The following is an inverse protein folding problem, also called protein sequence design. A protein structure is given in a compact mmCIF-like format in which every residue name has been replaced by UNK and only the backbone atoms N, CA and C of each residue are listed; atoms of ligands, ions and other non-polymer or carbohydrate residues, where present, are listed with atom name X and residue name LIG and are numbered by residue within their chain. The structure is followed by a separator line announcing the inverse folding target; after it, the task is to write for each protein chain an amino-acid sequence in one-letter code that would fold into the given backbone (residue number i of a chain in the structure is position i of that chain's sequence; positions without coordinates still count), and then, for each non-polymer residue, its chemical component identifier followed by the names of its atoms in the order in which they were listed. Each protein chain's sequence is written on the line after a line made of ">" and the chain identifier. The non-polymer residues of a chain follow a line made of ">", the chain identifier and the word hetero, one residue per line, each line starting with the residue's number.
data_IF_437574811998
#
_entry.id   IF_437574811998
#
_cell.length_a   1.000
_cell.length_b   1.000
_cell.length_c   1.000
_cell.angle_alpha   90.00
_cell.angle_beta   90.00
_cell.angle_gamma   90.00
#
_symmetry.space_group_name_H-M   'P 1'
#
loop_
_entity.id
_entity.type
_entity.pdbx_description
1 polymer ?
#
# COMPACT_ATOMS: atom_id res chain seq x y z
N UNK A 1 8.65 -45.08 -9.98
CA UNK A 1 8.06 -44.09 -10.66
C UNK A 1 6.91 -44.35 -11.52
N UNK A 2 6.40 -45.73 -11.83
CA UNK A 2 4.85 -45.68 -12.17
C UNK A 2 3.86 -45.23 -11.65
N UNK A 3 3.83 -45.48 -10.60
CA UNK A 3 2.31 -45.10 -9.37
C UNK A 3 2.60 -43.52 -9.33
N UNK A 4 3.75 -42.92 -9.38
CA UNK A 4 3.81 -41.32 -9.09
C UNK A 4 3.30 -40.55 -10.20
N UNK A 5 3.39 -41.09 -11.40
CA UNK A 5 2.81 -40.54 -12.10
C UNK A 5 1.55 -41.17 -12.34
N UNK A 6 1.07 -42.24 -12.54
CA UNK A 6 -0.76 -42.27 -12.13
C UNK A 6 -1.27 -41.28 -11.55
N UNK A 7 -0.70 -41.04 -10.19
CA UNK A 7 -0.88 -40.22 -9.14
C UNK A 7 -1.61 -38.94 -9.57
N UNK A 8 -0.43 -38.14 -9.73
CA UNK A 8 -0.09 -36.58 -10.68
C UNK A 8 -1.32 -36.78 -12.25
N UNK A 9 -1.66 -37.66 -12.57
CA UNK A 9 -2.31 -37.86 -13.86
C UNK A 9 -3.53 -37.83 -13.05
N UNK A 10 -4.05 -38.07 -12.22
CA UNK A 10 -5.55 -38.64 -11.63
C UNK A 10 -5.72 -37.36 -10.99
N UNK A 11 -5.10 -36.58 -10.19
CA UNK A 11 -4.60 -35.21 -9.67
C UNK A 11 -5.59 -33.82 -10.51
N UNK A 12 -4.42 -33.93 -11.72
CA UNK A 12 -4.68 -33.02 -12.99
C UNK A 12 -6.21 -33.11 -13.27
N UNK A 13 -6.05 -34.16 -13.57
CA UNK A 13 -7.86 -34.71 -14.10
C UNK A 13 -8.71 -33.85 -13.52
N UNK A 14 -8.50 -34.33 -12.04
CA UNK A 14 -9.35 -33.92 -11.30
C UNK A 14 -9.72 -32.00 -10.56
N UNK A 15 -8.46 -31.70 -11.14
CA UNK A 15 -8.29 -29.93 -10.97
C UNK A 15 -8.63 -29.37 -12.14
N UNK A 16 -8.46 -29.97 -13.56
CA UNK A 16 -9.44 -29.22 -14.90
C UNK A 16 -10.65 -29.18 -14.94
N UNK A 17 -11.09 -30.44 -14.14
CA UNK A 17 -12.87 -30.72 -13.67
C UNK A 17 -13.78 -29.93 -12.92
N UNK A 18 -12.85 -29.89 -11.64
CA UNK A 18 -13.17 -28.75 -10.81
C UNK A 18 -13.12 -27.28 -11.15
N UNK A 19 -12.14 -27.30 -12.11
CA UNK A 19 -12.21 -25.75 -13.00
C UNK A 19 -13.05 -25.14 -13.93
N UNK A 20 -13.92 -26.61 -14.75
CA UNK A 20 -14.78 -26.39 -15.87
C UNK A 20 -16.03 -26.60 -14.73
N UNK A 21 -16.35 -27.09 -13.14
CA UNK A 21 -17.59 -27.12 -12.81
C UNK A 21 -17.75 -25.76 -12.26
N UNK A 22 -16.67 -25.06 -12.11
CA UNK A 22 -16.63 -23.67 -11.64
C UNK A 22 -16.89 -22.55 -12.44
N UNK A 23 -16.83 -22.81 -13.79
CA UNK A 23 -16.58 -21.88 -14.59
C UNK A 23 -18.38 -22.22 -15.68
N UNK A 24 -18.64 -23.36 -15.29
CA UNK A 24 -19.95 -23.74 -15.95
C UNK A 24 -20.79 -23.40 -15.14
N UNK A 25 -20.93 -22.58 -13.58
CA UNK A 25 -22.16 -22.95 -12.66
C UNK A 25 -23.31 -21.58 -13.32
N UNK A 26 -24.41 -22.26 -13.87
CA UNK A 26 -25.88 -21.19 -14.07
C UNK A 26 -25.99 -20.73 -12.56
N UNK A 27 -25.98 -19.78 -12.23
CA UNK A 27 -25.93 -19.02 -10.73
C UNK A 27 -25.91 -17.27 -10.71
N UNK A 28 -26.14 -16.35 -11.52
CA UNK A 28 -27.99 -15.97 -10.87
C UNK A 28 -27.90 -14.88 -10.27
N UNK A 29 -27.15 -13.26 -11.03
CA UNK A 29 -27.51 -12.69 -10.82
C UNK A 29 -28.65 -12.12 -10.30
N UNK A 30 -28.80 -11.99 -9.07
CA UNK A 30 -30.40 -10.85 -8.47
C UNK A 30 -30.31 -9.85 -8.12
N UNK A 31 -30.18 -9.02 -9.48
CA UNK A 31 -30.77 -7.47 -9.31
C UNK A 31 -32.18 -7.84 -8.50
N UNK A 32 -32.74 -6.83 -7.51
CA UNK A 32 -33.67 -5.96 -7.64
C UNK A 32 -33.71 -5.06 -5.96
N UNK A 33 -33.72 -3.52 -6.20
CA UNK A 33 -34.08 -2.93 -5.12
C UNK A 33 -34.66 -1.23 -5.74
N UNK A 34 -35.55 -1.59 -6.73
CA UNK A 34 -36.52 -0.57 -7.35
C UNK A 34 -37.55 0.05 -6.55
N UNK A 35 -37.78 0.75 -6.06
CA UNK A 35 -39.03 1.48 -5.33
C UNK A 35 -38.30 2.25 -4.33
N UNK A 36 -39.11 4.03 -4.23
CA UNK A 36 -40.30 4.45 -5.48
C UNK A 36 -39.72 6.43 -5.23
N UNK A 37 -39.97 6.82 -6.58
CA UNK A 37 -40.26 8.45 -6.75
C UNK A 37 -41.56 8.49 -6.39
N UNK A 38 -41.93 9.47 -5.89
CA UNK A 38 -43.24 10.27 -5.16
C UNK A 38 -42.71 11.37 -5.46
N UNK A 39 -43.13 12.15 -6.60
CA UNK A 39 -43.70 13.64 -6.76
C UNK A 39 -44.81 13.79 -6.24
N UNK A 40 -45.30 14.78 -5.19
CA UNK A 40 -46.37 14.80 -4.97
C UNK A 40 -46.48 16.58 -4.71
N UNK A 41 -46.90 17.70 -5.91
CA UNK A 41 -47.29 19.00 -5.86
C UNK A 41 -48.32 19.04 -4.95
N UNK A 42 -47.88 20.22 -4.67
CA UNK A 42 -48.65 21.13 -4.30
C UNK A 42 -50.23 21.20 -3.66
N UNK A 43 -50.05 22.01 -2.25
CA UNK A 43 -51.62 23.64 -2.36
C UNK A 43 -51.92 23.47 -0.87
N UNK A 44 -51.84 24.65 0.04
CA UNK A 44 -53.05 25.41 0.60
C UNK A 44 -53.64 24.87 1.34
N UNK A 45 -54.36 25.71 2.67
CA UNK A 45 -54.83 27.06 2.77
C UNK A 45 -54.52 27.45 4.37
N UNK A 46 -54.11 28.91 4.36
CA UNK A 46 -54.65 29.85 4.81
C UNK A 46 -54.99 30.09 6.18
N UNK A 47 -54.40 30.67 6.93
CA UNK A 47 -54.98 31.96 7.98
C UNK A 47 -54.36 33.53 7.87
N UNK A 48 -55.51 34.56 7.86
CA UNK A 48 -55.28 35.52 7.60
C UNK A 48 -54.88 36.31 9.34
N UNK A 49 -53.87 37.59 9.21
CA UNK A 49 -53.99 38.24 10.01
C UNK A 49 -53.84 39.87 9.78
N UNK A 50 -54.14 41.08 10.28
CA UNK A 50 -53.47 42.32 9.55
C UNK A 50 -52.84 43.26 10.16
N UNK A 51 -52.11 44.05 9.57
CA UNK A 51 -51.75 45.61 9.83
C UNK A 51 -50.26 45.55 10.83
N UNK A 52 -49.81 46.78 10.83
CA UNK A 52 -49.40 47.98 9.52
C UNK A 52 -48.82 48.12 8.82
N UNK A 53 -48.39 49.12 7.46
CA UNK A 53 -47.47 50.08 7.05
C UNK A 53 -46.20 50.80 8.47
N UNK A 54 -45.24 51.14 8.19
CA UNK A 54 -44.75 51.44 6.86
C UNK A 54 -42.71 51.03 7.47
N UNK A 55 -41.62 50.80 6.20
CA UNK A 55 -41.06 51.61 5.60
C UNK A 55 -39.96 51.42 4.47
N UNK A 56 -40.19 52.28 3.69
CA UNK A 56 -38.90 51.98 2.30
C UNK A 56 -37.44 52.49 3.00
N UNK A 57 -36.16 51.34 3.97
CA UNK A 57 -35.49 51.74 3.72
C UNK A 57 -34.55 50.91 2.93
N UNK A 58 -33.70 51.85 2.06
CA UNK A 58 -32.13 50.99 1.48
C UNK A 58 -31.64 50.71 2.14
N UNK A 59 -31.46 49.53 2.40
CA UNK A 59 -30.28 49.08 3.58
C UNK A 59 -29.62 48.17 2.16
N UNK A 60 -28.12 49.15 2.20
CA UNK A 60 -27.35 48.71 1.07
C UNK A 60 -26.50 47.89 1.97
N UNK A 61 -26.69 46.22 1.49
CA UNK A 61 -25.39 45.14 2.39
C UNK A 61 -24.27 45.75 1.53
N UNK A 62 -23.52 46.15 2.75
CA UNK A 62 -21.98 45.51 2.26
C UNK A 62 -21.89 44.37 2.52
N UNK A 63 -20.84 43.88 1.51
CA UNK A 63 -20.75 42.15 1.01
C UNK A 63 -19.63 41.92 2.62
N UNK A 64 -20.12 41.04 3.10
CA UNK A 64 -18.83 40.57 4.24
C UNK A 64 -17.77 40.27 3.64
N UNK A 65 -16.56 41.06 4.66
CA UNK A 65 -15.22 40.82 4.21
C UNK A 65 -14.65 39.55 4.20
N UNK A 66 -14.08 38.82 3.10
CA UNK A 66 -13.48 37.54 3.76
C UNK A 66 -12.37 37.17 3.76
N UNK A 67 -12.62 37.00 5.60
CA UNK A 67 -11.22 36.85 6.60
C UNK A 67 -10.34 36.16 5.40
N UNK A 68 -9.11 36.06 5.46
CA UNK A 68 -8.42 35.37 4.92
C UNK A 68 -7.13 34.66 5.97
N UNK A 69 -7.71 34.00 6.55
CA UNK A 69 -6.91 33.04 7.64
C UNK A 69 -5.79 32.64 7.23
N UNK A 70 -4.38 32.85 7.12
CA UNK A 70 -3.35 32.58 6.92
C UNK A 70 -2.96 31.54 8.39
N UNK A 71 -3.14 29.96 7.76
CA UNK A 71 -2.25 28.85 8.58
C UNK A 71 -1.07 28.15 8.17
N UNK A 72 -0.11 29.53 8.91
CA UNK A 72 0.98 28.79 9.43
C UNK A 72 0.89 27.54 9.53
N UNK A 73 1.75 26.80 8.82
CA UNK A 73 2.11 24.93 9.46
C UNK A 73 3.36 25.08 9.49
N UNK A 74 4.19 24.69 10.65
CA UNK A 74 5.49 24.30 11.17
C UNK A 74 6.02 23.49 9.88
N UNK A 75 6.74 23.34 8.80
CA UNK A 75 7.43 22.82 8.41
C UNK A 75 8.09 21.43 9.41
N UNK A 76 8.14 20.46 9.04
CA UNK A 76 8.68 19.59 9.51
C UNK A 76 10.39 19.77 9.80
N UNK A 77 10.67 19.19 10.80
CA UNK A 77 12.49 19.63 11.12
C UNK A 77 13.22 18.93 10.36
N UNK A 78 13.63 19.34 8.73
CA UNK A 78 14.55 18.49 8.27
C UNK A 78 15.51 17.71 9.27
N UNK A 79 15.40 16.43 9.31
CA UNK A 79 16.12 15.30 10.07
C UNK A 79 17.94 15.60 9.96
N UNK A 80 18.61 15.85 10.30
CA UNK A 80 20.34 15.86 10.36
C UNK A 80 20.62 14.34 9.67
N UNK A 81 20.97 14.65 8.49
CA UNK A 81 21.80 13.40 7.59
C UNK A 81 22.46 12.71 8.20
N UNK A 82 22.12 11.38 9.30
CA UNK A 82 23.31 10.91 9.58
C UNK A 82 24.26 10.35 8.95
N UNK A 83 25.31 10.47 8.30
CA UNK A 83 26.36 9.60 7.55
C UNK A 83 27.10 8.44 8.23
N UNK A 84 26.51 7.63 8.36
CA UNK A 84 26.98 6.40 7.65
C UNK A 84 26.96 6.27 5.90
N UNK A 85 27.69 6.17 5.01
CA UNK A 85 27.94 6.50 3.83
C UNK A 85 26.79 5.17 3.22
N UNK A 86 25.98 5.90 2.22
CA UNK A 86 24.99 4.56 1.63
C UNK A 86 26.02 3.51 0.70
N UNK A 87 26.06 1.95 0.60
CA UNK A 87 26.41 1.55 -0.24
C UNK A 87 27.03 2.06 -1.66
N UNK A 88 27.92 1.88 -2.17
CA UNK A 88 28.34 2.34 -3.56
C UNK A 88 26.97 1.80 -4.65
N UNK A 89 26.70 2.70 -5.51
CA UNK A 89 25.34 3.08 -6.13
C UNK A 89 24.01 2.64 -5.32
N UNK A 90 24.32 3.08 -4.12
CA UNK A 90 22.56 3.35 -3.60
C UNK A 90 22.77 5.01 -3.49
N UNK A 91 21.76 5.72 -2.73
CA UNK A 91 21.44 7.10 -2.02
C UNK A 91 20.41 6.79 -0.88
N UNK A 92 19.62 7.59 -0.58
CA UNK A 92 18.60 7.88 0.49
C UNK A 92 17.53 7.25 0.13
N UNK A 93 17.09 7.02 -1.09
CA UNK A 93 16.23 5.95 -1.59
C UNK A 93 16.50 4.15 -2.19
N UNK A 94 17.53 3.69 -1.82
CA UNK A 94 17.68 2.61 -1.76
C UNK A 94 18.70 2.77 -2.99
N UNK A 95 18.91 1.48 -3.96
CA UNK A 95 19.80 1.39 -5.62
C UNK A 95 19.27 2.20 -6.57
N UNK A 96 20.21 2.95 -6.96
CA UNK A 96 20.18 3.92 -8.11
C UNK A 96 19.83 2.73 -9.43
N UNK A 97 20.89 1.67 -9.56
CA UNK A 97 20.72 0.82 -10.65
C UNK A 97 19.33 0.06 -11.00
N UNK A 98 18.82 -0.16 -9.90
CA UNK A 98 17.54 -1.49 -9.95
C UNK A 98 16.44 -0.19 -8.80
N UNK A 99 15.29 -0.03 -9.41
CA UNK A 99 13.91 0.72 -9.53
C UNK A 99 12.83 -0.23 -8.52
N UNK A 100 13.57 -1.91 -9.10
CA UNK A 100 12.24 -2.44 -7.98
C UNK A 100 12.55 -2.57 -6.80
N UNK A 101 13.99 -2.68 -6.38
CA UNK A 101 14.44 -2.54 -5.22
C UNK A 101 14.86 -0.85 -4.83
N UNK A 102 14.41 -0.29 -5.13
CA UNK A 102 14.00 1.26 -4.68
C UNK A 102 12.78 1.64 -4.15
N UNK A 103 12.66 2.60 -3.07
CA UNK A 103 12.21 2.79 -2.47
C UNK A 103 10.86 3.47 -3.56
N UNK A 104 9.78 3.64 -2.90
CA UNK A 104 9.21 5.12 -3.52
C UNK A 104 8.97 6.33 -4.20
N UNK A 105 8.86 7.04 -5.12
CA UNK A 105 9.17 8.35 -5.09
C UNK A 105 8.81 9.38 -3.50
N UNK A 106 10.25 9.79 -3.26
CA UNK A 106 10.28 10.49 -2.13
C UNK A 106 10.51 10.06 -0.46
N UNK A 107 10.28 8.49 -0.68
CA UNK A 107 10.16 7.68 0.92
C UNK A 107 11.59 7.27 0.60
N UNK A 108 12.19 7.58 1.90
CA UNK A 108 13.67 7.33 2.40
C UNK A 108 13.99 5.88 2.60
N UNK A 109 15.08 5.23 2.44
CA UNK A 109 15.37 3.77 3.09
C UNK A 109 15.83 3.83 4.49
N UNK A 110 15.99 2.72 5.14
CA UNK A 110 16.27 2.97 6.47
C UNK A 110 16.87 1.50 6.64
N UNK A 111 16.81 0.63 5.69
CA UNK A 111 17.68 -0.54 5.05
C UNK A 111 18.15 -0.55 3.89
N UNK A 112 19.33 -0.79 3.21
CA UNK A 112 19.51 -0.97 1.96
C UNK A 112 20.72 -2.69 2.00
N UNK A 113 20.43 -3.58 1.27
CA UNK A 113 20.96 -4.50 0.35
C UNK A 113 21.06 -4.99 0.00
N UNK A 114 22.34 -5.88 -0.68
CA UNK A 114 22.57 -6.30 -1.47
C UNK A 114 22.81 -7.53 -1.39
N UNK A 115 22.69 -8.83 -1.78
CA UNK A 115 22.86 -10.53 -1.23
C UNK A 115 23.60 -11.16 -2.82
N UNK A 116 23.85 -12.19 -3.02
CA UNK A 116 24.50 -12.44 -4.41
C UNK A 116 23.30 -13.15 -5.15
N UNK A 117 22.22 -13.09 -4.70
CA UNK A 117 20.81 -13.47 -5.88
C UNK A 117 20.05 -12.19 -5.83
N UNK A 118 20.11 -11.43 -4.98
CA UNK A 118 18.96 -10.15 -4.69
C UNK A 118 19.36 -8.98 -4.29
N UNK A 119 18.46 -7.95 -4.85
CA UNK A 119 18.77 -6.79 -3.94
C UNK A 119 17.83 -5.93 -3.28
N UNK A 120 17.36 -5.51 -2.18
CA UNK A 120 16.03 -4.76 -1.88
C UNK A 120 16.59 -3.54 -0.81
N UNK A 121 15.12 -2.82 -0.75
CA UNK A 121 15.88 -1.44 0.40
C UNK A 121 14.21 -1.87 1.27
N UNK A 122 14.30 -1.78 2.44
CA UNK A 122 13.64 -1.29 3.30
C UNK A 122 13.34 0.36 3.85
N UNK A 123 11.95 0.09 3.16
CA UNK A 123 11.56 2.00 3.18
C UNK A 123 10.27 2.17 4.35
N UNK A 124 10.75 3.26 4.76
CA UNK A 124 9.58 3.80 5.46
C UNK A 124 8.59 5.28 4.28
N UNK A 125 7.37 5.27 4.70
CA UNK A 125 6.04 5.77 4.22
C UNK A 125 6.74 7.09 5.07
N UNK A 126 7.00 8.43 4.93
CA UNK A 126 6.81 9.32 5.39
C UNK A 126 5.69 10.36 5.98
N UNK A 127 4.52 9.51 4.84
CA UNK A 127 3.34 10.05 5.47
C UNK A 127 2.54 9.43 6.57
N UNK A 128 2.74 7.89 6.72
CA UNK A 128 2.26 7.04 7.86
C UNK A 128 2.89 6.62 8.55
N UNK A 129 4.13 6.66 8.10
CA UNK A 129 5.59 5.66 9.58
C UNK A 129 5.41 4.35 8.98
N UNK A 130 4.73 3.96 7.95
CA UNK A 130 4.79 2.45 7.86
C UNK A 130 5.89 1.99 7.20
N UNK A 131 6.31 1.06 7.43
CA UNK A 131 7.67 0.29 6.46
C UNK A 131 7.10 -0.57 5.70
N UNK A 132 7.89 -0.89 4.54
CA UNK A 132 7.51 -1.69 3.72
C UNK A 132 8.71 -2.22 2.91
N UNK A 133 9.14 -3.38 2.38
CA UNK A 133 10.03 -3.79 1.92
C UNK A 133 9.95 -3.47 -0.38
N UNK A 134 10.84 -3.30 -0.65
CA UNK A 134 11.09 -3.34 -1.82
C UNK A 134 12.08 -4.42 -2.15
N UNK A 135 12.07 -5.37 -3.24
CA UNK A 135 13.27 -6.66 -3.46
C UNK A 135 12.71 -6.59 -4.96
N UNK A 136 14.43 -7.20 -5.15
CA UNK A 136 14.26 -8.00 -6.98
C UNK A 136 15.67 -8.91 -6.92
N UNK A 137 14.62 -9.65 -7.35
CA UNK A 137 15.46 -11.10 -7.88
C UNK A 137 15.63 -11.42 -9.46
N UNK A 138 16.45 -11.58 -10.11
CA UNK A 138 16.50 -12.01 -11.71
C UNK A 138 15.54 -10.43 -12.68
N UNK A 139 15.62 -9.37 -11.79
CA UNK A 139 14.82 -8.58 -12.61
C UNK A 139 13.31 -8.28 -12.01
N UNK A 140 12.94 -8.78 -11.47
CA UNK A 140 11.18 -8.90 -11.35
C UNK A 140 11.17 -8.23 -9.96
N UNK A 141 10.43 -7.81 -9.50
CA UNK A 141 10.63 -6.96 -7.97
C UNK A 141 9.22 -7.43 -7.33
N UNK A 142 9.24 -7.40 -6.30
CA UNK A 142 8.55 -7.23 -5.00
C UNK A 142 8.05 -6.51 -3.94
N UNK A 143 6.87 -5.93 -3.97
CA UNK A 143 6.96 -5.03 -2.71
C UNK A 143 6.14 -5.55 -1.35
N UNK A 144 6.50 -5.50 -0.24
CA UNK A 144 5.78 -6.21 1.22
C UNK A 144 5.50 -5.05 1.65
N UNK A 145 4.37 -5.09 2.78
CA UNK A 145 3.82 -4.22 3.27
C UNK A 145 4.45 -4.88 4.96
N UNK A 146 4.60 -3.69 5.97
CA UNK A 146 4.76 -4.44 7.19
C UNK A 146 6.07 -4.93 7.56
N UNK A 147 6.79 -4.83 7.30
CA UNK A 147 8.60 -5.84 8.04
C UNK A 147 8.78 -5.47 9.26
N UNK A 148 8.85 -6.76 9.79
CA UNK A 148 9.40 -5.97 11.12
C UNK A 148 10.64 -5.99 11.58
N UNK A 149 10.81 -4.73 12.18
CA UNK A 149 12.35 -4.18 11.99
C UNK A 149 12.94 -4.20 12.96
N UNK A 150 14.16 -5.03 13.77
CA UNK A 150 14.94 -4.72 14.92
C UNK A 150 16.72 -4.90 15.10
N UNK A 151 16.95 -3.66 15.32
CA UNK A 151 18.57 -3.87 15.51
C UNK A 151 19.66 -3.85 14.37
N UNK A 152 19.24 -3.40 13.03
CA UNK A 152 19.50 -3.63 11.97
C UNK A 152 19.32 -5.24 11.39
N UNK A 153 18.32 -5.42 12.18
CA UNK A 153 17.61 -7.55 10.99
C UNK A 153 15.86 -6.58 10.86
N UNK A 154 15.71 -7.21 9.65
CA UNK A 154 14.28 -7.40 9.59
C UNK A 154 13.57 -8.92 8.99
N UNK A 155 12.40 -8.73 9.31
CA UNK A 155 11.50 -10.01 9.05
C UNK A 155 10.56 -9.21 8.49
N UNK A 156 10.67 -10.12 6.87
CA UNK A 156 8.98 -9.78 5.61
C UNK A 156 9.28 -10.67 5.10
N UNK A 157 7.38 -10.49 6.13
CA UNK A 157 6.66 -11.57 5.90
C UNK A 157 5.55 -12.15 4.66
N UNK A 158 5.50 -12.77 3.30
CA UNK A 158 4.23 -12.79 2.77
C UNK A 158 3.55 -13.91 2.57
N UNK A 159 2.68 -14.09 2.90
CA UNK A 159 1.97 -15.74 2.69
C UNK A 159 2.33 -16.36 3.69
N UNK A 160 2.76 -17.67 3.17
CA UNK A 160 4.19 -18.85 3.72
C UNK A 160 5.25 -18.39 3.75
N UNK A 161 5.96 -17.15 3.10
CA UNK A 161 7.32 -16.74 2.79
C UNK A 161 7.82 -15.92 3.95
N UNK A 162 9.25 -16.52 4.45
CA UNK A 162 9.63 -14.98 5.73
C UNK A 162 10.77 -14.68 4.94
N UNK A 163 11.13 -13.65 4.48
CA UNK A 163 12.61 -13.58 4.56
C UNK A 163 13.14 -13.07 6.40
N UNK A 164 14.33 -13.59 6.32
CA UNK A 164 14.79 -13.10 7.92
C UNK A 164 16.43 -12.42 7.15
N UNK A 165 16.50 -11.60 7.13
CA UNK A 165 17.64 -10.41 7.17
C UNK A 165 18.51 -9.96 7.81
N UNK A 166 19.18 -9.73 7.77
CA UNK A 166 20.69 -9.22 8.75
C UNK A 166 22.06 -8.74 7.77
N UNK A 167 22.89 -8.18 8.47
CA UNK A 167 23.89 -7.46 8.03
C UNK A 167 24.90 -8.79 7.55
N UNK A 168 24.54 -10.10 7.46
CA UNK A 168 25.09 -11.95 6.91
C UNK A 168 24.84 -11.86 6.18
N UNK A 169 22.99 -11.88 5.81
CA UNK A 169 22.60 -12.27 4.54
C UNK A 169 21.31 -11.97 4.66
N UNK A 170 20.40 -13.09 3.95
CA UNK A 170 19.02 -13.19 4.15
C UNK A 170 18.60 -14.39 3.79
N UNK A 171 17.84 -15.30 4.53
CA UNK A 171 17.46 -16.42 4.71
C UNK A 171 16.21 -16.52 4.64
N UNK A 172 15.24 -17.29 3.52
CA UNK A 172 14.54 -17.45 3.01
C UNK A 172 13.91 -18.59 3.02
N UNK A 173 12.80 -18.86 3.83
CA UNK A 173 11.80 -19.69 4.39
C UNK A 173 10.35 -19.72 4.15
N UNK A 174 10.14 -20.92 3.84
CA UNK A 174 8.98 -21.35 2.94
C UNK A 174 7.66 -22.54 3.66
N UNK A 175 6.84 -21.80 4.47
CA UNK A 175 5.63 -23.31 5.23
C UNK A 175 7.39 -23.57 6.09
N UNK A 176 8.37 -22.62 7.12
CA UNK A 176 8.95 -22.76 7.94
C UNK A 176 10.06 -23.67 7.63
N UNK A 177 9.77 -23.95 6.21
CA UNK A 177 11.29 -25.14 5.62
C UNK A 177 12.13 -23.63 5.40
N UNK A 178 13.60 -23.74 5.19
CA UNK A 178 14.31 -22.83 4.52
C UNK A 178 14.90 -22.95 3.09
N UNK A 179 14.17 -22.79 1.89
CA UNK A 179 14.72 -23.07 1.09
C UNK A 179 15.83 -22.25 0.28
N UNK A 180 16.24 -21.47 0.73
CA UNK A 180 17.10 -20.28 0.25
C UNK A 180 18.40 -19.48 1.66
N UNK A 181 19.59 -19.69 1.36
CA UNK A 181 20.57 -18.72 2.06
C UNK A 181 21.14 -17.85 1.00
N UNK A 182 21.41 -16.53 1.43
CA UNK A 182 21.99 -15.72 0.47
C UNK A 182 22.78 -14.56 1.36
N UNK A 183 23.98 -14.88 1.07
CA UNK A 183 25.20 -14.04 1.76
C UNK A 183 25.21 -12.66 1.16
N UNK A 184 25.40 -11.68 2.05
CA UNK A 184 25.05 -10.25 2.14
C UNK A 184 26.18 -10.02 1.34
N UNK A 185 26.79 -9.30 0.21
CA UNK A 185 27.64 -8.53 -0.27
C UNK A 185 27.65 -7.18 -0.14
N UNK A 186 26.77 -6.39 0.14
CA UNK A 186 26.79 -4.96 0.42
C UNK A 186 25.38 -4.70 1.50
N UNK A 187 25.92 -4.04 2.64
CA UNK A 187 24.58 -3.60 3.45
C UNK A 187 24.81 -2.41 3.95
N UNK A 188 23.61 -1.73 4.80
CA UNK A 188 23.50 -0.23 5.59
C UNK A 188 22.26 -0.59 5.67
N UNK A 189 22.12 0.38 7.20
CA UNK A 189 20.77 0.47 8.14
C UNK A 189 21.10 1.65 9.01
N UNK A 190 20.07 2.27 8.94
CA UNK A 190 19.43 3.29 10.35
C UNK A 190 19.27 3.10 11.84
#
# INVERSE_FOLDING_TARGET
>A
MVAFIALLSILALALIGAIGYLVLRPGGVSGDGAGQVVAGSSSSSTSTASSPPPVTETAYTTAPERETVTVTREVPAARSPRTAGYPAGADSSGWIDNSQSRCNAGDPAEMIGRTTQASFSICINPDNGRYYYRGSSGGAGVEIDDPGISGGSAMVASNDVLYSIDSSGMQIYQGGELISSQPMVSFWSE
#
